data_IF_268415980528
#
_entry.id   IF_268415980528
#
_cell.length_a   1.000
_cell.length_b   1.000
_cell.length_c   1.000
_cell.angle_alpha   90.00
_cell.angle_beta   90.00
_cell.angle_gamma   90.00
#
_symmetry.space_group_name_H-M   'P 1'
#
loop_
_entity.id
_entity.type
_entity.pdbx_description
1 polymer ?
#
# COMPACT_ATOMS: atom_id res chain seq x y z
N UNK A 1 -8.41 37.38 -49.71
CA UNK A 1 -7.09 36.99 -49.44
C UNK A 1 -6.92 36.88 -48.13
N UNK A 2 -7.06 37.91 -46.86
CA UNK A 2 -6.92 37.85 -45.84
C UNK A 2 -8.22 36.55 -44.79
N UNK A 3 -9.05 36.11 -45.23
CA UNK A 3 -10.10 35.23 -44.53
C UNK A 3 -9.35 33.90 -44.98
N UNK A 4 -8.97 33.05 -46.31
CA UNK A 4 -8.16 32.06 -46.05
C UNK A 4 -6.97 31.94 -45.49
N UNK A 5 -6.36 32.79 -45.20
CA UNK A 5 -4.95 32.47 -44.41
C UNK A 5 -5.40 32.22 -43.31
N UNK A 6 -6.78 32.36 -42.49
CA UNK A 6 -6.77 32.26 -40.83
C UNK A 6 -7.57 30.86 -41.14
N UNK A 7 -8.31 30.51 -41.95
CA UNK A 7 -9.04 29.23 -42.37
C UNK A 7 -7.45 27.88 -41.92
N UNK A 8 -6.42 28.37 -43.10
CA UNK A 8 -4.92 27.54 -42.91
C UNK A 8 -4.77 28.00 -41.68
N UNK A 9 -4.55 28.68 -41.06
CA UNK A 9 -3.50 28.52 -39.81
C UNK A 9 -4.58 27.75 -38.88
N UNK A 10 -5.57 27.40 -38.71
CA UNK A 10 -6.47 26.83 -37.63
C UNK A 10 -6.88 25.31 -38.02
N UNK A 11 -6.43 25.28 -39.21
CA UNK A 11 -6.41 23.79 -39.43
C UNK A 11 -4.80 23.08 -39.47
N UNK A 12 -4.34 24.11 -39.47
CA UNK A 12 -2.79 23.75 -38.89
C UNK A 12 -2.38 23.63 -37.30
N UNK A 13 -3.41 24.09 -36.55
CA UNK A 13 -3.21 24.14 -35.57
C UNK A 13 -3.60 22.71 -34.81
N UNK A 14 -4.89 22.42 -35.85
CA UNK A 14 -5.50 21.24 -35.35
C UNK A 14 -5.29 20.40 -35.61
N UNK A 15 -4.20 19.99 -37.08
CA UNK A 15 -3.50 19.14 -37.36
C UNK A 15 -1.79 18.48 -36.26
N UNK A 16 -1.73 19.84 -35.63
CA UNK A 16 -0.59 19.67 -34.19
C UNK A 16 -0.88 19.46 -33.40
N UNK A 17 -2.63 19.29 -33.01
CA UNK A 17 -2.72 18.28 -31.80
C UNK A 17 -2.36 16.82 -31.89
N UNK A 18 -1.17 16.64 -31.52
CA UNK A 18 -0.75 15.58 -31.54
C UNK A 18 -2.11 14.82 -30.31
N UNK A 19 -2.36 13.29 -31.01
CA UNK A 19 -2.51 12.43 -29.74
C UNK A 19 -1.81 12.46 -28.92
N UNK A 20 -2.17 12.96 -27.74
CA UNK A 20 -1.96 13.21 -26.27
C UNK A 20 -2.09 11.89 -25.62
N UNK A 21 -1.55 10.45 -26.00
CA UNK A 21 -1.50 9.33 -25.11
C UNK A 21 -1.54 9.96 -23.69
N UNK A 22 -2.75 9.22 -23.05
CA UNK A 22 -2.89 9.22 -22.06
C UNK A 22 -1.21 8.99 -20.73
N UNK A 23 -0.84 7.97 -21.46
CA UNK A 23 0.36 7.47 -20.74
C UNK A 23 1.69 8.84 -20.86
N UNK A 24 1.53 10.37 -22.12
CA UNK A 24 2.37 10.87 -22.30
C UNK A 24 2.26 11.83 -20.93
N UNK A 25 0.90 11.89 -20.20
CA UNK A 25 0.31 12.87 -19.55
C UNK A 25 0.73 12.59 -18.03
N UNK A 26 0.87 11.42 -17.67
CA UNK A 26 0.52 10.59 -16.29
C UNK A 26 1.73 9.34 -17.05
N UNK A 27 3.15 9.95 -16.11
CA UNK A 27 4.37 9.13 -15.77
C UNK A 27 4.29 8.22 -15.21
N UNK A 28 3.47 7.17 -15.18
CA UNK A 28 2.98 6.32 -14.78
C UNK A 28 4.85 5.07 -14.20
N UNK A 29 5.88 6.06 -14.54
CA UNK A 29 7.03 5.06 -13.98
C UNK A 29 7.44 5.97 -13.07
N UNK A 30 6.88 7.13 -12.21
CA UNK A 30 6.86 7.80 -11.22
C UNK A 30 6.10 6.84 -9.89
N UNK A 31 5.31 6.45 -10.26
CA UNK A 31 4.26 5.69 -9.39
C UNK A 31 4.71 4.24 -8.95
N UNK A 32 5.02 3.74 -7.75
CA UNK A 32 5.21 2.29 -7.31
C UNK A 32 4.07 1.22 -8.05
N UNK A 33 2.56 1.43 -7.99
CA UNK A 33 1.41 0.72 -7.63
C UNK A 33 1.28 0.37 -8.93
N UNK A 34 1.72 0.62 -10.16
CA UNK A 34 1.33 0.64 -11.58
C UNK A 34 2.60 -1.02 -12.09
N UNK A 35 1.83 -1.96 -12.46
CA UNK A 35 2.94 -2.86 -12.42
C UNK A 35 4.12 -3.18 -11.57
N UNK A 36 3.28 -3.39 -10.13
CA UNK A 36 3.94 -3.29 -9.19
C UNK A 36 4.78 -4.98 -9.02
N UNK A 37 3.88 -6.25 -9.31
CA UNK A 37 4.30 -7.33 -8.96
C UNK A 37 5.82 -7.12 -9.64
N UNK A 38 5.81 -7.21 -11.27
CA UNK A 38 7.29 -7.32 -11.61
C UNK A 38 8.16 -6.36 -11.34
N UNK A 39 7.75 -5.23 -11.04
CA UNK A 39 8.91 -4.49 -10.84
C UNK A 39 9.40 -4.11 -9.03
N UNK A 40 8.22 -4.65 -8.18
CA UNK A 40 8.55 -4.45 -6.91
C UNK A 40 8.18 -5.85 -6.40
N UNK A 41 7.39 -5.89 -6.20
CA UNK A 41 6.53 -7.52 -5.63
C UNK A 41 7.45 -8.93 -5.32
N UNK A 42 7.69 -8.91 -7.18
CA UNK A 42 8.42 -10.39 -6.88
C UNK A 42 9.52 -10.17 -6.66
N UNK A 43 10.44 -9.47 -7.24
CA UNK A 43 11.86 -9.22 -7.11
C UNK A 43 12.00 -9.24 -5.53
N UNK A 44 10.78 -8.54 -4.44
CA UNK A 44 11.42 -8.09 -3.33
C UNK A 44 11.16 -9.82 -2.35
N UNK A 45 10.09 -10.39 -2.41
CA UNK A 45 9.88 -11.47 -1.91
C UNK A 45 11.09 -12.48 -2.04
N UNK A 46 11.48 -12.79 -3.13
CA UNK A 46 12.90 -13.47 -3.02
C UNK A 46 13.88 -13.52 -2.50
N UNK A 47 13.96 -11.84 -2.26
CA UNK A 47 15.30 -11.12 -1.81
C UNK A 47 14.72 -11.24 0.42
N UNK A 48 13.15 -11.40 0.17
CA UNK A 48 12.95 -11.72 1.30
C UNK A 48 13.14 -12.89 2.21
N UNK A 49 12.61 -13.93 1.56
CA UNK A 49 12.29 -15.57 1.69
C UNK A 49 13.85 -15.47 1.77
N UNK A 50 14.88 -15.22 1.04
CA UNK A 50 16.18 -15.35 1.35
C UNK A 50 16.60 -15.28 2.58
N UNK A 51 16.46 -13.62 3.16
CA UNK A 51 17.12 -13.08 4.06
C UNK A 51 16.30 -13.90 5.61
N UNK A 52 15.39 -14.39 5.62
CA UNK A 52 14.34 -15.00 6.80
C UNK A 52 15.04 -16.56 6.57
N UNK A 53 15.79 -17.27 5.63
CA UNK A 53 15.72 -18.36 5.50
C UNK A 53 18.06 -18.58 6.36
N UNK A 54 18.75 -17.45 5.80
CA UNK A 54 20.07 -16.96 6.71
C UNK A 54 19.78 -16.95 7.53
N UNK A 55 18.63 -15.73 8.02
CA UNK A 55 18.57 -15.87 9.86
C UNK A 55 17.70 -16.69 10.19
N UNK A 56 17.64 -17.94 9.95
CA UNK A 56 17.26 -19.31 10.73
C UNK A 56 18.85 -19.73 10.87
N UNK A 57 19.46 -19.80 10.00
CA UNK A 57 20.81 -20.79 10.04
C UNK A 57 21.92 -19.50 10.61
N UNK A 58 21.67 -18.34 11.06
CA UNK A 58 22.77 -17.65 11.59
C UNK A 58 21.50 -16.49 12.87
N UNK A 59 22.32 -17.02 14.38
CA UNK A 59 21.83 -16.22 15.03
C UNK A 59 21.92 -15.19 15.67
N UNK A 60 22.31 -14.12 14.23
CA UNK A 60 22.53 -12.76 14.18
C UNK A 60 21.78 -11.85 13.93
N UNK A 61 21.75 -10.66 14.91
CA UNK A 61 21.10 -9.51 14.76
C UNK A 61 21.27 -8.61 13.70
N UNK A 62 19.57 -8.06 13.64
CA UNK A 62 19.95 -6.53 12.61
C UNK A 62 20.03 -5.82 12.76
N UNK A 63 20.41 -4.85 11.88
CA UNK A 63 20.89 -3.58 12.09
C UNK A 63 20.23 -2.58 11.20
N UNK A 64 19.69 -1.51 11.86
CA UNK A 64 18.55 -0.55 11.28
C UNK A 64 17.29 -0.48 11.10
N UNK A 65 16.35 0.30 11.46
CA UNK A 65 14.97 0.00 11.43
C UNK A 65 14.56 -0.34 12.92
N UNK A 66 13.36 0.36 13.33
CA UNK A 66 12.93 -0.26 14.49
C UNK A 66 11.88 -1.34 14.03
N UNK A 67 12.81 -2.61 14.65
CA UNK A 67 12.00 -3.74 14.36
C UNK A 67 10.71 -4.15 14.90
N UNK A 68 9.91 -4.42 14.70
CA UNK A 68 8.61 -4.85 15.62
C UNK A 68 8.88 -6.24 16.66
N UNK A 69 8.31 -6.14 17.57
CA UNK A 69 8.30 -7.09 18.71
C UNK A 69 6.71 -8.25 18.16
N UNK A 70 6.80 -9.61 18.70
CA UNK A 70 5.99 -10.31 18.07
C UNK A 70 4.55 -9.97 19.04
N UNK A 71 3.94 -9.58 18.34
CA UNK A 71 2.12 -9.14 19.10
C UNK A 71 2.09 -7.69 19.33
N UNK A 72 2.89 -7.02 18.99
CA UNK A 72 3.43 -5.58 18.59
C UNK A 72 1.96 -4.32 17.75
N UNK A 73 1.50 -5.32 16.07
CA UNK A 73 0.90 -5.08 15.78
C UNK A 73 -0.05 -6.39 14.88
N UNK A 74 -1.01 -6.59 16.32
CA UNK A 74 -1.55 -7.99 16.37
C UNK A 74 -2.31 -7.86 14.79
N UNK A 75 -2.96 -6.62 14.19
CA UNK A 75 -3.55 -6.82 13.05
C UNK A 75 -2.96 -6.74 11.75
N UNK A 76 -1.64 -6.72 11.55
CA UNK A 76 -0.71 -7.14 10.72
C UNK A 76 -1.40 -8.49 9.93
N UNK A 77 -1.52 -8.34 8.71
CA UNK A 77 -1.46 -9.73 7.70
C UNK A 77 -0.01 -9.26 6.89
N UNK A 78 0.62 -10.19 6.85
CA UNK A 78 1.40 -10.81 5.55
C UNK A 78 0.55 -11.30 4.46
N UNK A 79 1.27 -10.68 3.10
CA UNK A 79 0.09 -11.65 2.31
C UNK A 79 1.66 -11.97 1.48
N UNK A 80 1.14 -13.31 0.51
CA UNK A 80 1.93 -13.69 -0.21
C UNK A 80 1.20 -14.06 -1.58
N UNK A 81 1.69 -13.51 -2.70
CA UNK A 81 0.60 -13.18 -3.76
C UNK A 81 0.82 -14.13 -4.69
N UNK A 82 0.97 -15.38 -5.42
CA UNK A 82 0.96 -16.18 -6.33
C UNK A 82 0.47 -15.73 -7.53
N UNK A 83 1.31 -14.90 -8.52
CA UNK A 83 1.15 -13.74 -9.91
C UNK A 83 1.60 -14.68 -10.60
N UNK A 84 1.10 -15.05 -11.76
CA UNK A 84 1.57 -15.64 -13.29
C UNK A 84 2.95 -15.73 -13.42
N UNK A 85 4.04 -14.26 -13.31
CA UNK A 85 5.46 -13.75 -13.14
C UNK A 85 5.83 -14.36 -11.81
N UNK A 86 5.88 -15.16 -10.91
CA UNK A 86 5.77 -15.25 -9.68
C UNK A 86 5.40 -15.21 -8.35
N UNK A 87 6.29 -15.06 -7.15
CA UNK A 87 5.68 -14.86 -5.97
C UNK A 87 5.56 -13.32 -5.69
N UNK A 88 4.58 -12.61 -5.10
CA UNK A 88 5.01 -11.16 -4.97
C UNK A 88 4.47 -11.33 -3.71
N UNK A 89 4.98 -10.25 -2.90
CA UNK A 89 4.75 -9.76 -0.96
C UNK A 89 3.95 -8.38 -1.14
N UNK A 90 2.84 -8.30 -0.24
CA UNK A 90 2.11 -7.18 0.05
C UNK A 90 1.85 -7.06 1.83
N UNK A 91 0.87 -5.80 2.26
CA UNK A 91 0.74 -5.98 3.58
C UNK A 91 -0.64 -5.96 3.37
N UNK A 92 -1.29 -6.42 4.89
CA UNK A 92 -2.66 -6.34 5.13
C UNK A 92 -3.00 -5.72 6.68
N UNK A 93 -4.31 -5.18 6.73
CA UNK A 93 -4.78 -5.37 8.14
C UNK A 93 -5.92 -6.33 8.31
N UNK A 94 -5.80 -6.70 9.60
CA UNK A 94 -7.10 -7.54 10.13
C UNK A 94 -8.20 -6.99 10.88
N UNK A 95 -10.00 -6.96 9.79
CA UNK A 95 -10.70 -6.60 10.59
C UNK A 95 -11.22 -7.33 11.28
N UNK A 96 -12.01 -8.14 11.23
CA UNK A 96 -12.15 -9.27 12.11
C UNK A 96 -11.84 -10.75 12.03
N UNK A 97 -12.54 -11.66 12.32
CA UNK A 97 -12.56 -13.25 11.97
C UNK A 97 -11.59 -13.22 10.42
N UNK A 98 -12.47 -13.08 9.53
CA UNK A 98 -12.82 -13.49 8.28
C UNK A 98 -12.03 -12.75 7.68
N UNK A 99 -12.10 -11.29 8.01
CA UNK A 99 -11.75 -9.68 7.17
C UNK A 99 -10.22 -9.40 6.78
N UNK A 100 -9.55 -9.64 6.04
CA UNK A 100 -8.40 -8.66 5.75
C UNK A 100 -8.11 -7.67 4.38
N UNK A 101 -8.19 -6.55 5.27
CA UNK A 101 -8.11 -5.35 4.02
C UNK A 101 -7.10 -4.86 3.44
N UNK A 102 -6.56 -4.52 2.42
CA UNK A 102 -5.48 -4.28 1.36
C UNK A 102 -5.87 -3.40 0.18
N UNK A 103 -4.29 -3.45 -0.91
CA UNK A 103 -4.84 -2.15 -1.53
C UNK A 103 -5.01 -3.11 -2.70
N UNK A 104 -5.93 -2.68 -3.54
CA UNK A 104 -6.24 -3.81 -4.82
C UNK A 104 -5.09 -4.26 -5.59
N UNK A 105 -3.85 -2.87 -6.01
CA UNK A 105 -3.32 -3.18 -6.70
C UNK A 105 -2.13 -4.36 -6.04
N UNK A 106 -2.36 -5.19 -5.11
CA UNK A 106 -1.76 -6.29 -4.62
C UNK A 106 -2.58 -7.62 -4.68
N UNK A 107 -3.30 -7.32 -5.95
CA UNK A 107 -4.13 -8.25 -6.38
C UNK A 107 -4.32 -8.01 -7.95
N UNK A 108 -4.43 -7.18 -8.48
CA UNK A 108 -4.77 -6.43 -9.87
C UNK A 108 -3.99 -4.94 -9.90
N UNK A 109 -2.57 -5.00 -10.42
CA UNK A 109 -1.57 -3.96 -10.64
C UNK A 109 -1.39 -3.20 -12.01
N UNK A 110 -2.41 -3.43 -12.85
CA UNK A 110 -2.59 -3.11 -14.36
C UNK A 110 -2.61 -4.38 -15.04
N UNK A 111 -0.87 -5.16 -15.01
CA UNK A 111 -0.69 -5.60 -15.48
C UNK A 111 -0.34 -6.77 -15.13
N UNK A 112 -0.63 -7.82 -14.34
CA UNK A 112 -0.54 -9.07 -13.50
C UNK A 112 -1.56 -9.02 -12.33
N UNK A 113 -2.16 -10.24 -12.59
CA UNK A 113 -3.51 -10.65 -11.64
C UNK A 113 -3.09 -11.71 -11.10
N UNK A 114 -2.88 -11.99 -9.53
CA UNK A 114 -2.96 -12.63 -8.57
C UNK A 114 -3.63 -13.98 -8.70
N UNK A 115 -3.25 -14.94 -8.39
CA UNK A 115 -3.88 -16.32 -8.75
C UNK A 115 -4.65 -17.05 -7.11
N UNK A 116 -3.89 -16.57 -6.37
CA UNK A 116 -3.91 -16.79 -4.91
C UNK A 116 -3.23 -15.83 -3.96
N UNK A 117 -3.42 -15.97 -2.54
CA UNK A 117 -3.09 -15.36 -1.62
C UNK A 117 -2.94 -16.38 -0.65
N UNK A 118 -1.90 -16.11 -0.29
CA UNK A 118 -1.37 -16.73 1.44
C UNK A 118 -1.32 -15.51 2.38
N UNK A 119 -2.77 -15.35 3.67
CA UNK A 119 -2.32 -14.72 4.27
C UNK A 119 -1.72 -15.20 5.43
N UNK A 120 -0.58 -14.59 5.76
CA UNK A 120 -0.11 -14.75 7.41
C UNK A 120 -0.16 -13.94 8.56
N UNK A 121 -0.68 -14.53 9.41
CA UNK A 121 -1.02 -13.78 10.59
C UNK A 121 -0.44 -14.13 12.02
N UNK A 122 -0.03 -13.44 12.85
CA UNK A 122 0.69 -13.61 14.32
C UNK A 122 2.11 -14.26 14.09
N UNK A 123 2.94 -13.55 13.24
CA UNK A 123 4.38 -13.46 12.53
C UNK A 123 4.97 -11.83 12.36
N UNK A 124 6.20 -12.03 13.00
CA UNK A 124 6.92 -10.83 12.38
C UNK A 124 7.63 -11.51 10.68
N UNK A 125 7.72 -12.53 10.46
CA UNK A 125 8.62 -13.03 9.97
C UNK A 125 7.45 -13.74 8.42
N UNK A 126 7.24 -13.01 7.23
CA UNK A 126 6.02 -13.08 6.26
C UNK A 126 6.07 -14.56 5.45
N UNK A 127 7.52 -15.94 5.18
CA UNK A 127 7.58 -16.61 4.80
C UNK A 127 7.49 -17.75 5.79
N UNK A 128 7.65 -17.50 7.25
CA UNK A 128 8.05 -18.38 8.26
C UNK A 128 7.41 -18.30 9.67
N UNK A 129 6.68 -19.09 10.03
CA UNK A 129 5.86 -18.87 11.22
C UNK A 129 4.17 -18.27 11.02
N UNK A 130 3.58 -17.87 12.35
CA UNK A 130 2.47 -17.60 11.98
C UNK A 130 1.23 -18.62 11.55
N UNK A 131 0.39 -17.81 11.64
CA UNK A 131 -1.29 -18.84 10.61
C UNK A 131 -1.26 -18.61 9.48
N UNK A 132 -1.16 -19.05 8.52
CA UNK A 132 -1.19 -19.16 7.15
C UNK A 132 -2.27 -20.17 6.40
N UNK A 133 -3.28 -18.89 5.89
CA UNK A 133 -4.59 -18.99 5.20
C UNK A 133 -4.13 -18.72 3.83
N UNK A 134 -4.56 -20.11 2.47
CA UNK A 134 -4.64 -19.49 1.12
C UNK A 134 -6.02 -19.25 0.92
N UNK A 135 -6.23 -18.02 0.09
CA UNK A 135 -7.48 -17.65 -0.45
C UNK A 135 -7.52 -17.24 -2.06
N UNK A 136 -8.01 -17.61 -2.69
CA UNK A 136 -8.30 -16.67 -3.74
C UNK A 136 -9.51 -15.67 -3.80
N UNK A 137 -10.56 -15.88 -2.63
CA UNK A 137 -11.64 -14.51 -2.29
C UNK A 137 -10.87 -13.50 -2.33
N UNK A 138 -10.96 -12.74 -2.90
CA UNK A 138 -10.67 -11.15 -3.26
C UNK A 138 -11.38 -10.50 -3.85
N UNK A 139 -12.23 -9.36 -3.18
CA UNK A 139 -12.90 -8.20 -3.84
C UNK A 139 -12.31 -7.00 -3.79
N UNK A 140 -11.72 -6.81 -4.98
CA UNK A 140 -11.22 -5.65 -5.12
C UNK A 140 -12.43 -4.80 -5.61
N UNK A 141 -11.99 -2.61 -5.11
CA UNK A 141 -13.05 -2.44 -5.59
C UNK A 141 -13.61 -1.97 -6.86
N UNK A 142 -14.67 -2.09 -7.36
CA UNK A 142 -15.74 -1.76 -8.75
C UNK A 142 -15.03 -0.77 -9.49
N UNK A 143 -14.57 0.11 -8.90
CA UNK A 143 -13.96 1.26 -10.09
C UNK A 143 -12.31 1.54 -9.69
N UNK A 144 -11.56 0.41 -9.28
CA UNK A 144 -9.85 0.40 -8.94
C UNK A 144 -9.39 0.74 -10.97
N UNK A 145 -9.10 1.40 -10.89
CA UNK A 145 -8.42 2.35 -11.54
C UNK A 145 -6.37 2.34 -11.76
N UNK A 146 -5.86 1.17 -12.44
CA UNK A 146 -4.54 1.16 -11.92
C UNK A 146 -3.65 2.24 -12.88
N UNK A 147 -4.06 2.90 -13.76
CA UNK A 147 -3.32 3.90 -14.44
C UNK A 147 -3.60 5.23 -13.59
N UNK A 148 -4.51 5.61 -12.89
CA UNK A 148 -4.77 6.81 -11.97
C UNK A 148 -4.18 6.53 -10.52
N UNK A 149 -4.26 5.23 -10.53
CA UNK A 149 -3.88 4.80 -8.88
C UNK A 149 -4.99 5.00 -8.05
N UNK A 150 -6.40 5.16 -8.40
CA UNK A 150 -7.81 5.72 -7.88
C UNK A 150 -8.26 4.66 -7.56
N UNK A 151 -9.17 4.45 -5.96
CA UNK A 151 -9.73 3.48 -5.55
C UNK A 151 -8.65 2.05 -4.91
N UNK A 152 -7.58 2.38 -4.79
CA UNK A 152 -6.85 1.76 -4.47
C UNK A 152 -6.63 0.49 -3.15
N UNK A 153 -7.88 -0.10 -2.87
CA UNK A 153 -8.33 -1.52 -2.02
C UNK A 153 -9.16 -2.27 -2.58
N UNK A 154 -8.85 -3.11 -1.63
CA UNK A 154 -9.55 -4.95 -1.46
C UNK A 154 -9.50 -5.14 -0.64
N UNK A 155 -10.48 -6.14 -0.34
CA UNK A 155 -11.13 -7.04 0.82
C UNK A 155 -10.77 -8.34 0.33
N UNK A 156 -9.97 -8.99 1.32
CA UNK A 156 -9.42 -10.54 1.64
C UNK A 156 -10.84 -10.99 2.22
N UNK A 157 -11.43 -12.20 1.78
CA UNK A 157 -12.02 -13.48 2.63
C UNK A 157 -11.39 -14.56 2.89
N UNK A 158 -11.15 -14.80 4.33
CA UNK A 158 -9.98 -15.47 4.57
C UNK A 158 -11.42 -17.32 4.46
N UNK A 159 -10.58 -18.37 4.16
CA UNK A 159 -11.48 -19.64 4.21
C UNK A 159 -11.83 -19.99 5.64
N UNK A 160 -11.45 -19.40 6.41
CA UNK A 160 -12.19 -20.04 7.74
C UNK A 160 -11.81 -18.85 8.89
N UNK A 161 -12.93 -18.52 10.21
CA UNK A 161 -12.65 -17.98 10.83
C UNK A 161 -10.86 -17.78 11.71
N UNK A 162 -10.06 -16.74 12.14
CA UNK A 162 -9.64 -16.99 12.84
C UNK A 162 -9.90 -16.40 14.69
N UNK A 163 -8.79 -16.91 15.58
CA UNK A 163 -9.22 -16.66 16.79
C UNK A 163 -7.97 -15.70 17.07
N UNK A 164 -8.75 -14.85 18.21
CA UNK A 164 -7.73 -13.44 18.69
C UNK A 164 -6.69 -14.60 19.95
N UNK A 165 -5.21 -13.69 19.77
CA UNK A 165 -4.39 -14.23 20.91
C UNK A 165 -4.01 -12.89 20.96
N UNK A 166 -2.39 -13.07 21.99
CA UNK A 166 -1.45 -11.91 22.45
C UNK A 166 -0.93 -11.44 20.89
N UNK A 167 -1.15 -11.69 19.69
CA UNK A 167 -0.17 -12.02 18.36
C UNK A 167 -1.32 -11.70 17.14
N UNK A 168 -2.91 -12.10 17.55
CA UNK A 168 -3.47 -11.82 16.36
C UNK A 168 -4.95 -11.02 17.03
N UNK A 169 -5.22 -10.00 16.50
CA UNK A 169 -5.67 -9.38 16.67
C UNK A 169 -6.76 -8.41 15.88
N UNK A 170 -7.65 -7.55 15.90
CA UNK A 170 -8.23 -6.98 15.07
C UNK A 170 -8.07 -5.25 14.85
N UNK A 171 -8.40 -4.59 14.04
CA UNK A 171 -8.12 -2.85 14.00
C UNK A 171 -9.20 -2.34 13.66
N UNK A 172 -9.38 -1.54 14.62
CA UNK A 172 -10.52 -0.50 14.88
C UNK A 172 -10.90 0.60 13.05
N UNK A 173 -11.95 0.18 12.58
CA UNK A 173 -12.21 1.00 11.68
C UNK A 173 -12.68 2.58 12.38
N UNK A 174 -12.31 3.70 11.62
CA UNK A 174 -12.79 5.01 12.31
C UNK A 174 -14.36 5.28 12.38
N UNK A 175 -14.88 6.19 13.59
CA UNK A 175 -16.43 5.82 13.68
C UNK A 175 -17.10 7.49 14.04
N UNK A 176 -18.38 7.40 14.29
CA UNK A 176 -18.91 8.83 14.43
C UNK A 176 -17.90 10.16 13.92
N UNK A 177 -17.69 10.62 15.08
CA UNK A 177 -16.84 12.09 14.30
C UNK A 177 -16.02 11.80 14.01
N UNK A 178 -15.12 10.73 13.68
CA UNK A 178 -13.89 10.50 13.33
C UNK A 178 -13.81 10.29 11.65
N UNK A 179 -15.15 9.99 11.05
CA UNK A 179 -15.60 9.66 9.58
C UNK A 179 -15.71 11.49 8.96
N UNK A 180 -15.87 12.20 9.62
CA UNK A 180 -15.34 13.64 8.74
C UNK A 180 -13.70 14.25 9.28
N UNK A 181 -13.11 13.27 9.65
CA UNK A 181 -11.68 13.96 10.27
C UNK A 181 -10.68 13.62 8.91
N UNK A 182 -9.96 14.48 8.56
CA UNK A 182 -8.72 14.30 7.74
C UNK A 182 -7.08 13.32 8.15
N UNK A 183 -7.34 13.61 9.49
CA UNK A 183 -6.07 13.45 9.85
C UNK A 183 -4.88 14.14 10.11
N UNK A 184 -5.10 15.20 9.42
CA UNK A 184 -3.84 16.14 8.98
C UNK A 184 -3.10 16.50 10.31
N UNK A 185 -2.16 17.07 10.83
CA UNK A 185 -1.33 16.64 12.04
C UNK A 185 -1.22 15.76 13.00
N UNK A 186 -1.82 14.30 12.85
CA UNK A 186 -1.73 13.65 13.45
C UNK A 186 -0.17 12.61 13.80
N UNK A 187 0.38 12.10 14.33
CA UNK A 187 1.26 11.14 13.85
C UNK A 187 0.49 9.57 13.63
N UNK A 188 0.79 9.50 12.62
CA UNK A 188 0.55 7.90 12.26
C UNK A 188 1.52 6.74 12.63
N UNK A 189 1.20 5.48 12.74
CA UNK A 189 2.37 4.31 12.28
C UNK A 189 1.81 3.59 11.62
N UNK A 190 3.00 3.44 10.71
CA UNK A 190 2.80 2.71 9.32
C UNK A 190 3.69 1.14 10.07
N UNK A 191 3.31 0.18 9.66
CA UNK A 191 3.77 -1.25 9.86
C UNK A 191 4.02 -2.02 9.08
N UNK A 192 5.22 -2.83 8.14
CA UNK A 192 5.18 -3.87 7.28
C UNK A 192 6.61 -4.14 7.14
N UNK A 193 6.58 -5.29 5.83
CA UNK A 193 7.24 -6.62 5.71
C UNK A 193 8.81 -5.56 4.35
N UNK A 194 8.31 -4.40 4.09
CA UNK A 194 9.21 -3.56 3.08
C UNK A 194 10.35 -3.35 3.63
N UNK A 195 11.02 -3.07 2.72
CA UNK A 195 12.49 -2.31 2.68
C UNK A 195 12.63 -1.12 3.66
N UNK A 196 13.79 -1.09 4.54
CA UNK A 196 13.60 0.14 5.52
C UNK A 196 14.81 0.83 4.97
N UNK A 197 14.91 0.97 3.75
CA UNK A 197 15.62 2.11 3.14
C UNK A 197 16.07 1.69 1.71
N UNK A 198 16.53 2.83 0.44
CA UNK A 198 16.44 2.76 -0.59
C UNK A 198 17.81 2.32 -0.97
N UNK A 199 17.83 1.13 -1.50
CA UNK A 199 19.27 0.75 -2.27
C UNK A 199 19.58 -0.64 -1.06
N UNK A 200 19.33 -1.08 0.20
CA UNK A 200 19.51 -1.45 1.01
C UNK A 200 19.24 -3.05 1.07
N UNK A 201 20.12 -3.92 2.01
CA UNK A 201 18.98 -5.13 2.25
C UNK A 201 17.61 -5.12 2.86
N UNK A 202 17.23 -6.15 2.58
CA UNK A 202 15.75 -6.36 2.93
C UNK A 202 15.51 -6.69 4.80
N UNK A 203 14.43 -6.66 4.95
CA UNK A 203 14.43 -7.06 6.39
C UNK A 203 13.67 -8.34 6.20
N UNK A 204 14.16 -9.11 7.08
CA UNK A 204 13.88 -10.99 7.43
C UNK A 204 12.30 -10.50 8.76
N UNK A 205 12.13 -9.35 9.11
CA UNK A 205 11.03 -9.21 9.80
C UNK A 205 10.45 -8.27 9.91
N UNK A 206 9.11 -7.83 10.39
CA UNK A 206 8.11 -6.89 10.51
C UNK A 206 9.21 -5.31 10.73
N UNK A 207 8.51 -4.12 9.84
CA UNK A 207 8.93 -3.17 10.97
C UNK A 207 8.04 -1.99 11.38
N UNK A 208 8.49 -1.19 11.64
CA UNK A 208 7.72 0.19 11.65
C UNK A 208 7.89 1.40 12.03
N UNK A 209 7.67 2.12 11.31
CA UNK A 209 7.56 3.94 11.50
C UNK A 209 6.60 5.49 11.94
N UNK A 210 6.88 5.76 12.76
CA UNK A 210 5.89 6.75 12.57
C UNK A 210 6.25 8.01 12.12
N UNK A 211 4.92 8.34 11.29
CA UNK A 211 5.04 9.51 10.10
C UNK A 211 3.84 10.47 10.52
N UNK A 212 3.84 11.66 10.27
CA UNK A 212 3.28 12.89 10.25
C UNK A 212 2.52 12.86 9.31
N UNK A 213 1.13 12.68 9.46
CA UNK A 213 -0.10 13.21 8.32
C UNK A 213 0.03 14.25 7.82
N UNK A 214 0.04 14.14 6.75
CA UNK A 214 -0.09 15.84 5.92
C UNK A 214 -1.18 16.40 5.46
N UNK A 215 -1.80 17.41 4.49
CA UNK A 215 -2.68 17.35 3.77
C UNK A 215 -2.45 17.11 2.64
N UNK A 216 -3.64 16.61 2.27
CA UNK A 216 -3.75 16.57 0.19
C UNK A 216 -3.24 17.14 -0.48
N UNK A 217 -3.23 18.89 0.40
CA UNK A 217 -2.89 19.92 -0.13
C UNK A 217 -1.35 20.26 -0.87
N UNK A 218 -0.58 19.62 0.52
CA UNK A 218 0.74 19.41 0.94
C UNK A 218 1.09 18.18 -0.28
N UNK A 219 0.13 17.02 -0.46
CA UNK A 219 0.54 15.77 -1.27
C UNK A 219 0.75 16.30 -2.62
N UNK A 220 -0.48 16.71 -3.08
CA UNK A 220 -0.32 17.29 -4.63
C UNK A 220 0.87 17.88 -5.27
N UNK A 221 1.44 18.74 -4.17
CA UNK A 221 3.36 19.22 -4.86
C UNK A 221 4.33 18.37 -5.44
N UNK A 222 3.73 17.11 -5.04
CA UNK A 222 4.53 15.52 -5.36
C UNK A 222 4.03 14.70 -6.29
N UNK A 223 2.35 15.04 -6.09
CA UNK A 223 1.60 13.65 -6.54
C UNK A 223 0.42 14.21 -7.36
N UNK A 224 0.14 14.51 -8.41
CA UNK A 224 -0.67 15.21 -8.74
C UNK A 224 -2.03 15.02 -9.12
N UNK A 225 -2.08 13.41 -9.07
CA UNK A 225 -2.82 12.34 -9.14
C UNK A 225 -4.06 12.30 -7.43
N UNK A 226 -2.96 13.03 -6.39
CA UNK A 226 -4.16 12.96 -4.92
C UNK A 226 -5.34 13.53 -5.21
N UNK A 227 -6.16 12.81 -4.69
CA UNK A 227 -7.35 12.56 -4.66
C UNK A 227 -8.04 13.19 -3.07
N UNK A 228 -9.68 13.32 -2.89
CA UNK A 228 -10.07 13.25 -1.13
C UNK A 228 -9.98 11.78 -0.87
N UNK A 229 -10.09 11.21 -1.67
CA UNK A 229 -9.97 9.73 -0.99
C UNK A 229 -8.40 9.00 -1.03
N UNK A 230 -7.31 9.93 -0.82
CA UNK A 230 -6.43 9.86 -0.42
C UNK A 230 -5.82 10.35 1.10
N UNK A 231 -4.83 9.78 1.52
CA UNK A 231 -4.53 10.50 3.11
C UNK A 231 -2.88 10.36 2.76
N UNK A 232 -1.96 11.49 3.60
CA UNK A 232 -0.60 11.23 3.09
C UNK A 232 0.01 11.48 4.20
N UNK A 233 1.37 11.12 3.83
CA UNK A 233 1.98 10.95 4.78
C UNK A 233 3.58 11.98 4.27
N UNK A 234 4.13 12.83 5.73
CA UNK A 234 4.84 13.47 5.33
C UNK A 234 6.58 12.04 4.99
N UNK A 235 7.58 12.40 4.02
CA UNK A 235 8.65 11.61 3.93
C UNK A 235 9.46 12.58 4.94
N UNK A 236 9.52 13.57 5.57
CA UNK A 236 10.46 14.37 6.56
C UNK A 236 11.56 13.19 7.44
N UNK A 237 12.84 13.95 6.90
CA UNK A 237 14.30 13.31 7.96
C UNK A 237 14.04 11.48 7.30
N UNK A 238 14.35 11.25 5.75
CA UNK A 238 13.98 10.21 5.53
C UNK A 238 12.89 8.84 6.11
N UNK A 239 12.31 9.69 6.71
CA UNK A 239 10.94 8.82 7.22
C UNK A 239 9.76 7.97 5.92
N UNK A 240 9.90 6.83 5.54
CA UNK A 240 8.50 7.09 4.86
C UNK A 240 7.85 5.48 5.11
N UNK A 241 7.08 4.97 4.63
CA UNK A 241 6.55 3.62 3.55
C UNK A 241 7.53 2.92 2.65
N UNK A 242 7.94 1.93 2.22
CA UNK A 242 8.60 1.63 1.50
C UNK A 242 7.93 0.20 0.87
N UNK A 243 9.33 0.03 -0.46
CA UNK A 243 8.85 -0.97 -1.48
C UNK A 243 8.67 -2.39 -0.81
N UNK A 244 7.49 -3.34 -0.51
CA UNK A 244 7.04 -3.71 0.02
C UNK A 244 6.05 -3.54 1.38
N UNK A 245 5.60 -2.46 1.58
CA UNK A 245 4.68 -1.95 2.62
C UNK A 245 3.39 -1.70 1.91
N UNK A 246 3.22 -2.05 0.42
CA UNK A 246 1.76 -1.84 -0.03
C UNK A 246 0.72 -2.74 0.71
N UNK A 247 -0.17 -2.55 1.03
CA UNK A 247 -1.49 -2.77 1.36
C UNK A 247 -1.33 -2.86 2.96
N UNK A 248 -0.46 -2.76 3.61
CA UNK A 248 -0.44 -2.40 4.76
C UNK A 248 -0.67 -1.06 5.24
N UNK A 249 -0.91 -1.39 7.01
CA UNK A 249 -1.88 -0.36 7.76
C UNK A 249 -1.12 0.92 7.83
N UNK A 250 -1.81 2.16 7.73
CA UNK A 250 -2.01 3.12 8.38
C UNK A 250 -2.44 3.29 9.82
N UNK A 251 -2.15 3.53 10.73
CA UNK A 251 -2.88 3.41 11.98
C UNK A 251 -2.61 4.39 12.55
N UNK A 252 -3.76 5.46 13.63
CA UNK A 252 -3.40 6.34 14.18
C UNK A 252 -3.99 6.08 15.55
N UNK A 253 -3.54 6.91 16.78
CA UNK A 253 -4.41 6.62 18.16
C UNK A 253 -5.29 8.16 18.09
N UNK A 254 -6.98 7.32 18.40
CA UNK A 254 -7.62 8.58 18.71
C UNK A 254 -8.63 7.91 19.63
N UNK A 255 -8.78 9.23 20.77
CA UNK A 255 -9.66 8.75 21.82
C UNK A 255 -9.54 7.50 22.50
N UNK A 256 -7.84 7.07 22.42
CA UNK A 256 -7.45 5.87 23.48
C UNK A 256 -7.81 4.59 22.45
N UNK A 257 -8.36 5.00 21.36
CA UNK A 257 -8.20 3.63 20.21
C UNK A 257 -7.14 3.44 19.63
N UNK A 258 -6.71 2.74 18.85
CA UNK A 258 -5.94 2.27 17.70
C UNK A 258 -6.96 2.37 16.31
N UNK A 259 -7.52 3.22 15.51
CA UNK A 259 -8.11 3.09 14.44
C UNK A 259 -6.99 3.27 12.59
N UNK A 260 -7.61 2.19 11.94
CA UNK A 260 -6.78 2.44 10.55
C UNK A 260 -7.48 3.62 9.72
N UNK A 261 -6.60 4.37 9.80
CA UNK A 261 -6.83 5.77 8.36
C UNK A 261 -6.09 5.65 6.79
N UNK A 262 -5.27 4.48 6.90
CA UNK A 262 -5.02 4.38 5.51
C UNK A 262 -4.56 2.75 5.04
N UNK A 263 -4.47 2.50 3.71
CA UNK A 263 -3.98 1.35 3.09
C UNK A 263 -3.15 2.05 2.31
N UNK A 264 -1.40 1.28 2.94
CA UNK A 264 -0.61 1.51 1.66
C UNK A 264 -0.76 1.47 0.01
N UNK A 265 -0.86 2.13 -0.47
CA UNK A 265 -1.10 2.58 -1.70
C UNK A 265 0.56 2.87 -2.91
N UNK A 266 0.91 4.07 -2.56
CA UNK A 266 2.33 4.08 -3.88
C UNK A 266 2.78 5.04 -2.55
N UNK A 267 3.82 5.07 -3.34
CA UNK A 267 5.43 6.04 -3.36
C UNK A 267 6.19 6.89 -4.50
N UNK A 268 6.95 7.56 -4.24
CA UNK A 268 7.68 8.08 -4.99
C UNK A 268 8.58 6.96 -5.93
N UNK A 269 8.64 6.93 -6.63
CA UNK A 269 10.29 5.97 -7.64
C UNK A 269 11.25 6.05 -7.13
N UNK A 270 12.10 7.27 -6.76
CA UNK A 270 13.11 7.68 -6.57
C UNK A 270 13.52 7.34 -5.01
N UNK A 271 12.91 6.68 -4.46
CA UNK A 271 13.24 5.91 -3.00
C UNK A 271 11.90 6.64 -1.98
N UNK A 272 12.23 6.30 -0.94
CA UNK A 272 11.76 6.45 0.51
C UNK A 272 12.38 7.59 1.09
N UNK A 273 13.36 7.28 1.14
CA UNK A 273 14.51 8.33 1.88
C UNK A 273 14.48 9.67 1.38
N UNK A 274 14.00 10.13 -0.19
CA UNK A 274 13.93 11.33 -0.71
C UNK A 274 13.51 12.53 0.02
N UNK A 275 12.56 12.60 1.01
CA UNK A 275 11.89 13.16 1.28
C UNK A 275 10.25 13.43 1.43
N UNK A 276 10.08 12.60 -0.40
CA UNK A 276 8.81 12.62 -0.85
C UNK A 276 7.90 11.71 0.30
N UNK A 277 6.60 12.71 0.22
CA UNK A 277 5.32 11.93 0.75
C UNK A 277 5.33 10.41 -0.01
N UNK A 278 4.41 9.84 0.99
CA UNK A 278 3.77 8.69 0.68
C UNK A 278 2.54 8.74 0.74
N UNK A 279 1.72 8.10 -0.12
CA UNK A 279 0.05 8.05 -0.60
C UNK A 279 -0.73 6.66 -0.21
N UNK A 280 -1.64 6.56 0.46
CA UNK A 280 -2.74 5.45 1.03
C UNK A 280 -3.96 5.93 0.72
N UNK A 281 -4.54 4.54 0.65
CA UNK A 281 -6.04 4.89 0.46
C UNK A 281 -6.79 5.04 1.52
N UNK A 282 -7.76 6.38 1.43
CA UNK A 282 -8.33 6.57 2.79
C UNK A 282 -9.78 5.90 3.05
N UNK A 283 -9.15 5.10 4.36
CA UNK A 283 -10.35 4.12 4.66
C UNK A 283 -11.69 5.03 5.03
N UNK A 284 -11.76 6.28 5.86
CA UNK A 284 -13.07 6.83 5.85
C UNK A 284 -13.83 7.05 4.07
N UNK A 285 -13.18 7.16 3.29
CA UNK A 285 -13.68 7.49 2.21
C UNK A 285 -14.28 6.05 1.24
N UNK A 286 -14.02 5.31 2.16
CA UNK A 286 -14.34 3.46 1.19
C UNK A 286 -14.97 2.60 2.72
N UNK A 287 -15.85 3.70 3.80
CA UNK A 287 -16.27 2.85 5.04
C UNK A 287 -17.07 2.19 4.30
N UNK A 288 -17.97 2.90 3.64
CA UNK A 288 -19.32 2.12 3.07
C UNK A 288 -19.26 0.86 2.79
N UNK A 289 -18.27 0.72 1.74
CA UNK A 289 -17.90 -0.14 0.62
C UNK A 289 -17.24 -1.12 1.39
N UNK A 290 -16.34 -1.07 2.57
CA UNK A 290 -15.87 -1.66 3.66
C UNK A 290 -16.82 -2.49 4.65
N UNK A 291 -17.67 -1.55 4.95
CA UNK A 291 -19.15 -2.34 6.11
C UNK A 291 -19.71 -3.54 5.60
N UNK A 292 -19.75 -2.84 3.87
CA UNK A 292 -20.89 -3.90 3.26
C UNK A 292 -20.35 -5.30 3.39
N UNK A 293 -18.78 -5.54 2.94
CA UNK A 293 -18.03 -6.68 3.07
C UNK A 293 -17.72 -7.19 4.43
N UNK A 294 -17.69 -6.31 5.49
CA UNK A 294 -17.75 -7.34 6.78
C UNK A 294 -18.51 -8.33 7.21
#
# INVERSE_FOLDING_TARGET
>A
MKLLALTFLALAALASARNINLEDVIDLEMITAYDYHNKIGIPLAEKIRKAEEEAELSSSRIVGGSSASLGQFPYQAGLIIEAPAGTGVCGGSLLNSRRVLTAAHCWHDGISQGRSMTVVLGSIRIFSGGIRMVTSNVAVHANWNALFITNDIAMITLPSAVSTSSNVGFIALPSGNELNNDFAGFTATASGFGRTRDGGAVSDTLNHVNLPVITNAVCRNTFITIQSSNVCTSGANARSTCQGDSGGPLVVTSNGRRILIGVTSFGHRDGCQRGFPAAFARVTSFISWINQRL
#
